data_IF_192077800448
#
_entry.id   IF_192077800448
#
_cell.length_a   1.000
_cell.length_b   1.000
_cell.length_c   1.000
_cell.angle_alpha   90.00
_cell.angle_beta   90.00
_cell.angle_gamma   90.00
#
_symmetry.space_group_name_H-M   'P 1'
#
loop_
_entity.id
_entity.type
_entity.pdbx_description
1 polymer ?
#
# COMPACT_ATOMS: atom_id res chain seq x y z
N UNK A 1 -0.34 11.75 -32.66
CA UNK A 1 -1.63 10.70 -31.32
C UNK A 1 -2.41 12.57 -30.85
N UNK A 2 -3.75 12.33 -30.49
CA UNK A 2 -4.53 13.09 -30.51
C UNK A 2 -4.14 13.05 -28.66
N UNK A 3 -3.74 14.94 -28.33
CA UNK A 3 -3.75 14.64 -26.57
C UNK A 3 -5.19 14.25 -26.51
N UNK A 4 -4.10 13.26 -24.88
CA UNK A 4 -5.82 12.88 -24.14
C UNK A 4 -6.44 14.37 -23.39
N UNK A 5 -5.76 15.62 -23.54
CA UNK A 5 -6.39 16.87 -22.97
C UNK A 5 -7.58 17.81 -24.47
N UNK A 6 -7.15 17.04 -25.71
CA UNK A 6 -7.61 17.56 -26.44
C UNK A 6 -9.52 16.98 -26.50
N UNK A 7 -9.48 15.55 -25.83
CA UNK A 7 -10.64 14.85 -25.72
C UNK A 7 -11.80 15.21 -24.59
N UNK A 8 -11.11 16.06 -23.54
CA UNK A 8 -11.62 16.37 -22.79
C UNK A 8 -12.82 17.18 -22.64
N UNK A 9 -13.98 17.20 -22.58
CA UNK A 9 -15.21 18.28 -21.67
C UNK A 9 -14.56 19.70 -21.26
N UNK A 10 -15.02 20.77 -21.59
CA UNK A 10 -15.08 21.76 -21.04
C UNK A 10 -15.22 22.04 -19.28
N UNK A 11 -16.45 21.23 -19.13
CA UNK A 11 -16.37 20.68 -17.72
C UNK A 11 -14.82 20.21 -17.17
N UNK A 12 -14.75 19.17 -17.51
CA UNK A 12 -13.42 18.43 -17.18
C UNK A 12 -11.78 19.33 -17.14
N UNK A 13 -11.89 20.26 -18.48
CA UNK A 13 -10.82 20.64 -18.63
C UNK A 13 -10.38 22.15 -17.17
N UNK A 14 -12.10 22.75 -16.56
CA UNK A 14 -12.47 23.35 -15.65
C UNK A 14 -11.87 22.62 -14.49
N UNK A 15 -12.21 21.72 -13.74
CA UNK A 15 -11.76 21.08 -12.78
C UNK A 15 -10.55 20.40 -13.07
N UNK A 16 -9.31 20.36 -13.67
CA UNK A 16 -7.90 20.42 -13.97
C UNK A 16 -7.11 21.70 -13.68
N UNK A 17 -7.97 22.79 -14.11
CA UNK A 17 -7.49 24.20 -13.86
C UNK A 17 -7.39 24.42 -12.55
N UNK A 18 -8.41 24.66 -12.03
CA UNK A 18 -8.75 24.30 -10.43
C UNK A 18 -8.08 23.70 -9.56
N UNK A 19 -8.32 22.17 -10.09
CA UNK A 19 -6.85 21.22 -9.48
C UNK A 19 -5.88 21.52 -8.94
N UNK A 20 -5.07 22.01 -10.50
CA UNK A 20 -3.48 22.40 -10.58
C UNK A 20 -3.41 23.67 -9.77
N UNK A 21 -4.44 24.52 -9.09
CA UNK A 21 -4.57 25.79 -8.90
C UNK A 21 -4.01 25.35 -7.21
N UNK A 22 -4.65 24.49 -6.86
CA UNK A 22 -5.05 24.05 -5.08
C UNK A 22 -3.53 23.42 -5.29
N UNK A 23 -3.46 22.45 -5.93
CA UNK A 23 -2.22 21.82 -5.10
C UNK A 23 -0.59 22.46 -5.79
N UNK A 24 -0.94 23.68 -5.97
CA UNK A 24 0.21 24.31 -6.86
C UNK A 24 1.43 24.26 -5.63
N UNK A 25 1.04 24.38 -3.69
CA UNK A 25 1.93 24.45 -2.86
C UNK A 25 2.67 22.91 -2.79
N UNK A 26 2.15 21.84 -3.28
CA UNK A 26 2.45 20.60 -2.86
C UNK A 26 3.24 19.71 -4.29
N UNK A 27 3.15 20.56 -5.57
CA UNK A 27 3.65 19.77 -7.00
C UNK A 27 5.21 19.82 -6.81
N UNK A 28 5.71 20.37 -6.17
CA UNK A 28 7.59 20.10 -6.08
C UNK A 28 7.72 18.93 -5.17
N UNK A 29 6.65 18.46 -4.43
CA UNK A 29 6.66 16.55 -3.59
C UNK A 29 5.96 15.66 -4.39
N UNK A 30 5.54 16.64 -5.43
CA UNK A 30 5.27 14.98 -6.79
C UNK A 30 6.23 14.60 -8.11
N UNK A 31 6.02 13.32 -8.17
CA UNK A 31 7.17 12.58 -8.76
C UNK A 31 7.06 12.69 -10.42
N UNK A 32 5.40 13.58 -10.51
CA UNK A 32 4.94 13.43 -11.75
C UNK A 32 4.14 14.88 -11.92
N UNK A 33 4.02 15.76 -12.14
CA UNK A 33 3.02 16.81 -12.41
C UNK A 33 2.73 16.76 -14.19
N UNK A 34 2.17 16.33 -14.66
CA UNK A 34 1.65 16.31 -16.30
C UNK A 34 0.23 15.86 -16.27
N UNK A 35 -0.40 16.73 -16.73
CA UNK A 35 -2.10 16.49 -16.64
C UNK A 35 -2.85 15.10 -16.93
N UNK A 36 -2.19 14.09 -17.59
CA UNK A 36 -2.15 12.93 -17.71
C UNK A 36 -2.40 12.38 -16.41
N UNK A 37 -1.26 12.63 -14.99
CA UNK A 37 -0.81 12.13 -14.03
C UNK A 37 -2.20 12.78 -13.19
N UNK A 38 -2.17 13.91 -13.16
CA UNK A 38 -3.40 14.79 -12.37
C UNK A 38 -4.75 14.40 -12.49
N UNK A 39 -5.08 14.15 -13.83
CA UNK A 39 -6.02 13.85 -14.62
C UNK A 39 -6.61 11.82 -13.76
N UNK A 40 -5.97 11.59 -13.11
CA UNK A 40 -6.24 9.84 -12.44
C UNK A 40 -6.65 10.65 -11.48
N UNK A 41 -6.35 11.63 -10.70
CA UNK A 41 -6.92 11.80 -8.98
C UNK A 41 -8.09 12.20 -9.49
N UNK A 42 -8.29 13.14 -10.45
CA UNK A 42 -9.83 13.86 -10.69
C UNK A 42 -10.72 12.66 -11.20
N UNK A 43 -10.25 11.84 -11.90
CA UNK A 43 -11.39 10.60 -12.49
C UNK A 43 -11.74 9.69 -11.76
N UNK A 44 -11.09 9.27 -10.48
CA UNK A 44 -11.03 8.30 -9.05
C UNK A 44 -12.20 9.08 -8.63
N UNK A 45 -12.22 10.55 -8.78
CA UNK A 45 -13.37 11.09 -7.89
C UNK A 45 -14.15 11.68 -8.18
N UNK A 46 -14.47 11.12 -9.44
CA UNK A 46 -15.69 11.76 -10.59
C UNK A 46 -15.19 13.82 -10.86
N UNK A 47 -14.31 13.84 -11.05
CA UNK A 47 -13.92 15.57 -11.07
C UNK A 47 -14.59 16.09 -10.29
N UNK A 48 -14.63 15.50 -8.57
CA UNK A 48 -14.67 16.09 -7.61
C UNK A 48 -13.41 16.94 -7.32
N UNK A 49 -13.27 17.95 -7.60
CA UNK A 49 -11.71 18.69 -7.31
C UNK A 49 -11.22 18.68 -5.23
N UNK A 50 -12.41 18.77 -4.35
CA UNK A 50 -11.76 18.75 -3.11
C UNK A 50 -11.63 17.65 -2.23
N UNK A 51 -12.28 16.51 -2.99
CA UNK A 51 -11.86 14.73 -2.80
C UNK A 51 -10.70 14.52 -3.32
N UNK A 52 -10.33 15.05 -4.84
CA UNK A 52 -9.41 14.38 -5.52
C UNK A 52 -8.16 15.37 -4.59
N UNK A 53 -7.93 16.47 -4.25
CA UNK A 53 -7.11 17.06 -3.78
C UNK A 53 -6.99 16.63 -2.24
N UNK A 54 -8.38 16.12 -1.03
CA UNK A 54 -7.46 15.46 0.01
C UNK A 54 -7.14 13.92 -0.49
N UNK A 55 -7.52 13.16 -1.60
CA UNK A 55 -7.01 12.22 -1.71
C UNK A 55 -5.76 12.02 -2.63
N UNK A 56 -4.88 13.15 -2.86
CA UNK A 56 -4.09 13.62 -3.41
C UNK A 56 -3.01 13.52 -2.31
N UNK A 57 -3.17 14.80 -1.14
CA UNK A 57 -2.66 15.33 0.06
C UNK A 57 -2.28 13.95 0.84
N UNK A 58 -3.45 13.15 1.26
CA UNK A 58 -3.26 11.97 2.25
C UNK A 58 -2.31 11.18 1.18
N UNK A 59 -2.50 10.86 0.05
CA UNK A 59 -1.42 9.86 -0.64
C UNK A 59 0.14 10.36 -0.45
N UNK A 60 0.70 12.14 -0.48
CA UNK A 60 1.83 12.44 -0.13
C UNK A 60 2.23 11.90 1.02
N UNK A 61 1.46 12.15 2.10
CA UNK A 61 1.90 11.74 3.60
C UNK A 61 2.23 10.50 3.42
N UNK A 62 0.96 9.75 2.96
CA UNK A 62 1.63 8.03 3.34
C UNK A 62 2.86 7.84 2.35
N UNK A 63 3.21 8.55 1.15
CA UNK A 63 4.77 8.12 0.11
C UNK A 63 5.69 8.50 0.72
N UNK A 64 5.45 9.62 2.11
CA UNK A 64 6.57 10.18 2.63
C UNK A 64 6.73 9.35 3.95
N UNK A 65 5.80 8.81 4.69
CA UNK A 65 6.05 7.98 5.61
C UNK A 65 6.47 6.31 5.48
N UNK A 66 6.30 6.12 4.12
CA UNK A 66 6.60 4.75 3.98
C UNK A 66 8.02 4.72 2.80
N UNK A 67 8.53 5.68 2.71
CA UNK A 67 9.76 6.17 2.30
C UNK A 67 10.06 5.71 0.25
N UNK A 68 8.60 5.92 0.12
CA UNK A 68 7.95 5.32 -1.61
C UNK A 68 8.67 5.91 -2.37
N UNK A 69 9.68 7.49 -2.39
CA UNK A 69 10.33 7.71 -3.12
C UNK A 69 11.86 7.43 -3.12
N UNK A 70 12.20 6.93 -2.10
CA UNK A 70 13.48 5.92 -2.21
C UNK A 70 13.25 4.11 -2.41
N UNK A 71 11.93 4.11 -2.99
CA UNK A 71 11.62 2.61 -2.89
C UNK A 71 12.62 1.42 -3.73
N UNK A 72 13.38 2.38 -4.60
CA UNK A 72 14.52 1.29 -5.42
C UNK A 72 15.48 0.88 -4.85
N UNK A 73 16.03 1.62 -3.53
CA UNK A 73 16.94 1.10 -2.71
C UNK A 73 16.72 0.53 -1.57
N UNK A 74 15.34 -0.25 -1.50
CA UNK A 74 15.17 -1.06 -0.78
C UNK A 74 15.24 -2.59 -1.49
N UNK A 75 16.00 -3.51 -0.39
CA UNK A 75 16.45 -4.56 -0.60
C UNK A 75 15.12 -5.78 -0.23
N UNK A 76 14.02 -5.87 -1.07
CA UNK A 76 13.43 -6.98 -0.45
C UNK A 76 13.92 -8.14 0.17
N UNK A 77 13.30 -8.49 1.55
CA UNK A 77 13.69 -9.91 1.87
C UNK A 77 13.50 -11.12 1.01
N UNK A 78 14.66 -12.09 1.46
CA UNK A 78 14.50 -13.15 0.64
C UNK A 78 13.14 -14.16 0.72
N UNK A 79 12.15 -14.32 1.56
CA UNK A 79 10.97 -14.86 1.13
C UNK A 79 10.04 -14.02 0.09
N UNK A 80 10.29 -12.74 0.17
CA UNK A 80 9.73 -11.94 -1.09
C UNK A 80 10.33 -12.38 -2.69
N UNK A 81 11.65 -12.23 -2.38
CA UNK A 81 12.32 -13.08 -3.47
C UNK A 81 12.32 -14.01 -3.88
N UNK A 82 11.49 -15.36 -3.03
CA UNK A 82 11.59 -16.90 -3.22
C UNK A 82 10.34 -16.94 -3.62
N UNK A 83 9.65 -16.25 -3.26
CA UNK A 83 7.39 -16.83 -2.90
C UNK A 83 6.53 -15.82 -3.04
N UNK A 84 7.18 -14.99 -3.17
CA UNK A 84 6.21 -13.86 -3.55
C UNK A 84 5.98 -13.60 -5.37
N UNK A 85 5.61 -14.77 -5.97
CA UNK A 85 5.25 -15.15 -7.44
C UNK A 85 4.30 -13.48 -8.51
N UNK A 86 5.16 -12.67 -8.52
CA UNK A 86 4.29 -11.22 -9.01
C UNK A 86 5.74 -10.89 -9.89
N UNK A 87 5.66 -10.74 -11.20
CA UNK A 87 6.33 -10.13 -12.36
C UNK A 87 5.71 -9.45 -12.92
N UNK A 88 6.82 -8.33 -13.70
CA UNK A 88 6.10 -8.09 -15.26
C UNK A 88 6.46 -9.07 -16.28
N UNK A 89 5.74 -9.25 -17.29
CA UNK A 89 5.99 -9.96 -18.40
C UNK A 89 5.60 -9.16 -19.58
N UNK A 90 6.23 -9.38 -20.92
CA UNK A 90 5.31 -8.83 -21.84
C UNK A 90 4.93 -7.25 -22.04
N UNK A 91 4.68 -7.12 -23.43
CA UNK A 91 3.78 -5.93 -23.28
C UNK A 91 2.84 -6.29 -23.86
N UNK A 92 0.99 -5.79 -24.03
CA UNK A 92 0.16 -5.64 -24.63
C UNK A 92 0.30 -5.29 -26.35
N UNK A 93 -0.71 -5.14 -27.17
CA UNK A 93 -0.62 -4.65 -28.38
C UNK A 93 -0.44 -3.28 -28.63
N UNK A 94 -0.86 -2.05 -27.19
CA UNK A 94 -0.79 -1.18 -26.83
C UNK A 94 0.45 -0.74 -26.14
N UNK A 95 1.41 -1.34 -26.00
CA UNK A 95 2.48 -1.37 -25.40
C UNK A 95 2.57 -0.97 -23.65
N UNK A 96 1.23 -1.54 -23.23
CA UNK A 96 1.19 -1.17 -21.54
C UNK A 96 1.92 -3.00 -20.76
N UNK A 97 2.34 -2.51 -20.03
CA UNK A 97 3.41 -3.97 -19.57
C UNK A 97 2.34 -4.89 -18.86
N UNK A 98 2.62 -6.28 -19.69
CA UNK A 98 1.60 -7.28 -18.76
C UNK A 98 2.31 -7.38 -17.28
N UNK A 99 1.20 -7.23 -16.78
CA UNK A 99 1.49 -7.97 -14.93
C UNK A 99 0.77 -9.00 -15.09
N UNK A 100 1.17 -10.02 -14.87
CA UNK A 100 0.82 -10.91 -14.13
C UNK A 100 1.17 -11.70 -12.62
N UNK A 101 0.16 -12.05 -11.80
CA UNK A 101 0.29 -12.69 -10.52
C UNK A 101 0.17 -14.22 -11.16
N UNK A 102 1.17 -14.83 -10.86
CA UNK A 102 1.16 -16.39 -10.91
C UNK A 102 0.54 -16.88 -9.66
N UNK A 103 -1.52 -16.80 -10.43
CA UNK A 103 -1.93 -17.21 -9.15
C UNK A 103 -1.89 -19.19 -9.08
N UNK A 104 -0.69 -19.80 -9.21
CA UNK A 104 -0.26 -20.85 -9.04
C UNK A 104 1.28 -20.87 -8.61
N UNK A 105 1.48 -20.59 -7.49
CA UNK A 105 2.86 -21.52 -6.66
C UNK A 105 2.20 -21.80 -5.19
N UNK A 106 0.86 -22.06 -5.05
CA UNK A 106 0.24 -22.06 -3.92
C UNK A 106 0.75 -23.57 -3.21
N UNK A 107 1.48 -24.03 -3.84
CA UNK A 107 2.04 -25.08 -3.41
C UNK A 107 3.09 -25.93 -2.94
N UNK A 108 3.97 -24.87 -2.72
CA UNK A 108 5.37 -25.07 -2.26
C UNK A 108 5.53 -24.83 -0.73
N UNK A 109 6.60 -25.67 -0.08
CA UNK A 109 6.13 -25.46 1.91
C UNK A 109 7.36 -24.25 1.79
N UNK A 110 6.30 -23.50 2.70
CA UNK A 110 7.24 -22.06 3.03
C UNK A 110 7.79 -22.92 4.32
N UNK A 111 9.00 -22.70 4.62
CA UNK A 111 9.42 -22.79 6.01
C UNK A 111 8.98 -22.01 6.91
N UNK A 112 8.84 -22.60 7.83
CA UNK A 112 7.64 -22.07 9.00
C UNK A 112 7.85 -20.78 9.81
N UNK A 113 9.75 -20.61 9.33
CA UNK A 113 10.20 -19.28 10.20
C UNK A 113 9.75 -18.41 9.33
N UNK A 114 9.04 -18.64 8.16
CA UNK A 114 8.82 -17.18 7.51
C UNK A 114 7.51 -17.10 7.39
N UNK A 115 6.25 -17.40 7.99
CA UNK A 115 5.20 -17.61 8.48
C UNK A 115 4.83 -16.14 9.50
N UNK A 116 4.22 -15.32 9.65
CA UNK A 116 3.96 -14.30 10.68
C UNK A 116 3.56 -15.37 11.85
N UNK A 117 4.42 -15.26 12.58
CA UNK A 117 3.81 -16.23 13.87
C UNK A 117 2.45 -15.55 14.21
N UNK A 118 1.86 -16.63 14.27
CA UNK A 118 0.35 -16.05 14.93
C UNK A 118 0.64 -15.76 16.32
N UNK A 119 0.69 -14.23 16.40
CA UNK A 119 1.10 -13.60 17.38
C UNK A 119 0.49 -13.74 18.73
N UNK A 120 0.81 -14.60 19.62
CA UNK A 120 0.45 -14.91 20.72
C UNK A 120 -0.55 -13.52 21.41
N UNK A 121 -1.73 -13.41 21.51
CA UNK A 121 -1.94 -11.59 21.84
C UNK A 121 -1.32 -10.97 22.50
N UNK A 122 -0.86 -9.58 22.10
CA UNK A 122 -0.18 -8.47 23.20
C UNK A 122 -0.47 -8.73 24.60
N UNK A 123 -0.20 -9.24 25.76
CA UNK A 123 -0.45 -8.72 26.48
C UNK A 123 -0.37 -7.27 27.33
N UNK A 124 -1.64 -6.84 27.36
CA UNK A 124 -1.69 -5.19 27.71
C UNK A 124 -1.21 -5.17 29.72
N UNK A 125 -1.84 -4.26 30.14
CA UNK A 125 -0.92 -4.12 31.47
C UNK A 125 -2.15 -3.83 32.26
N UNK A 126 -3.83 -4.33 31.73
CA UNK A 126 -4.56 -4.86 32.39
C UNK A 126 -5.38 -6.73 32.27
N UNK A 127 -4.17 -6.99 31.38
CA UNK A 127 -4.96 -8.59 30.97
C UNK A 127 -4.08 -9.48 32.19
N UNK A 128 -4.82 -9.74 33.18
CA UNK A 128 -3.89 -10.92 33.91
C UNK A 128 -4.09 -12.25 33.64
N UNK A 129 -4.83 -12.50 32.46
CA UNK A 129 -5.09 -13.81 32.33
C UNK A 129 -4.98 -14.24 30.56
N UNK A 130 -4.45 -14.72 30.08
CA UNK A 130 -4.47 -15.04 28.66
C UNK A 130 -5.10 -16.74 28.01
N UNK A 131 -5.72 -17.06 27.24
CA UNK A 131 -6.65 -17.86 26.82
C UNK A 131 -5.70 -17.87 25.39
N UNK A 132 -5.09 -19.41 25.80
CA UNK A 132 -4.33 -19.85 24.30
C UNK A 132 -4.67 -20.99 23.40
N UNK A 133 -4.69 -20.76 22.05
CA UNK A 133 -5.42 -22.22 21.15
C UNK A 133 -4.58 -22.78 20.98
N UNK A 134 -4.07 -24.22 22.16
CA UNK A 134 -3.78 -25.40 22.38
C UNK A 134 -4.43 -26.26 21.10
N UNK A 135 -3.98 -26.05 19.56
CA UNK A 135 -4.20 -26.76 18.99
C UNK A 135 -6.01 -26.74 18.39
N UNK A 136 -6.50 -27.73 17.58
CA UNK A 136 -8.14 -28.22 17.63
C UNK A 136 -8.94 -27.93 18.44
N UNK A 137 -9.50 -26.51 19.69
CA UNK A 137 -9.95 -27.01 20.15
C UNK A 137 -9.99 -26.28 21.94
N UNK A 138 -9.12 -26.91 21.88
CA UNK A 138 -8.43 -26.72 23.32
C UNK A 138 -7.68 -24.94 23.70
N UNK A 139 -9.00 -24.37 24.59
CA UNK A 139 -8.30 -23.47 25.19
C UNK A 139 -7.48 -23.79 26.39
N UNK A 140 -6.02 -22.87 26.97
CA UNK A 140 -5.70 -22.87 27.93
C UNK A 140 -5.64 -22.06 28.47
N UNK A 141 -6.12 -21.75 30.01
CA UNK A 141 -6.33 -20.16 30.54
C UNK A 141 -5.07 -20.46 31.54
N UNK A 142 -4.04 -19.01 31.22
CA UNK A 142 -2.77 -18.74 32.16
C UNK A 142 -2.69 -17.87 32.51
N UNK A 143 -2.72 -17.94 34.40
CA UNK A 143 -2.12 -16.53 34.67
C UNK A 143 -0.76 -16.37 34.97
N UNK A 144 -0.25 -15.21 34.56
CA UNK A 144 0.97 -14.46 34.54
C UNK A 144 1.20 -13.31 35.41
N UNK A 145 2.48 -13.01 36.17
CA UNK A 145 2.72 -11.70 36.66
C UNK A 145 3.53 -10.85 35.83
N UNK A 146 3.07 -9.62 35.71
CA UNK A 146 3.68 -9.01 34.38
C UNK A 146 4.80 -8.65 34.73
N UNK A 147 6.06 -8.52 34.84
CA UNK A 147 7.05 -7.84 35.63
C UNK A 147 7.56 -6.62 34.49
N UNK A 148 7.59 -6.74 33.23
CA UNK A 148 8.08 -5.40 32.95
C UNK A 148 7.11 -5.57 31.01
N UNK A 149 6.34 -4.31 31.19
CA UNK A 149 5.57 -3.60 30.33
C UNK A 149 5.90 -3.43 29.05
N UNK A 150 7.16 -2.56 28.61
CA UNK A 150 7.01 -2.22 27.61
C UNK A 150 8.98 -2.29 27.27
N UNK A 151 9.15 -3.61 26.36
CA UNK A 151 9.99 -4.21 25.66
C UNK A 151 9.97 -4.20 23.83
N UNK A 152 10.50 -3.10 23.20
CA UNK A 152 10.55 -3.24 22.03
C UNK A 152 11.29 -3.71 21.15
N UNK A 153 12.43 -4.20 22.01
CA UNK A 153 13.39 -5.23 22.01
C UNK A 153 13.06 -6.57 21.45
N UNK A 154 12.07 -7.44 20.86
CA UNK A 154 11.59 -9.02 20.20
C UNK A 154 12.66 -9.40 18.93
#
# INVERSE_FOLDING_TARGET
>A
MESTLDQLDEPSKRALLEFKERIQDCMSKMWDTRDEHLLKWLIARHFSVTEAEKMLRASLVWRQANGIDEISKWNPPEVLLKYFSYGKVGYDKLNSPGQYLNYLNIGGQVPYSYYMSNSAPVVKDYMETMNLIAGAGGFKKLKYKIDVAYSVLR
#
